data_IF_947512103803
#
_entry.id   IF_947512103803
#
_cell.length_a   1.000
_cell.length_b   1.000
_cell.length_c   1.000
_cell.angle_alpha   90.00
_cell.angle_beta   90.00
_cell.angle_gamma   90.00
#
_symmetry.space_group_name_H-M   'P 1'
#
loop_
_entity.id
_entity.type
_entity.pdbx_description
1 polymer ?
#
# COMPACT_ATOMS: atom_id res chain seq x y z
N UNK A 1 16.93 6.82 1.70
CA UNK A 1 15.28 6.51 1.51
C UNK A 1 15.09 5.68 0.41
N UNK A 2 14.59 4.63 0.29
CA UNK A 2 13.95 3.52 -0.79
C UNK A 2 13.31 4.37 -1.93
N UNK A 3 14.23 3.97 -3.16
CA UNK A 3 13.42 4.68 -4.26
C UNK A 3 12.01 3.86 -4.81
N UNK A 4 11.91 2.58 -4.18
CA UNK A 4 11.04 1.67 -4.14
C UNK A 4 9.99 2.63 -3.27
N UNK A 5 10.02 2.27 -2.06
CA UNK A 5 8.55 2.86 -1.52
C UNK A 5 8.53 4.36 -1.86
N UNK A 6 9.26 5.19 -1.97
CA UNK A 6 8.90 6.22 -2.49
C UNK A 6 8.03 6.43 -4.22
N UNK A 7 8.38 5.62 -5.15
CA UNK A 7 7.33 4.95 -6.03
C UNK A 7 6.50 4.75 -5.57
N UNK A 8 5.95 3.99 -5.12
CA UNK A 8 4.90 3.05 -4.27
C UNK A 8 4.21 4.54 -3.71
N UNK A 9 4.35 5.28 -3.08
CA UNK A 9 3.94 6.68 -2.51
C UNK A 9 3.23 7.67 -3.82
N UNK A 10 4.22 7.47 -5.00
CA UNK A 10 4.05 8.77 -5.79
C UNK A 10 2.63 8.07 -6.25
N UNK A 11 2.75 6.90 -6.69
CA UNK A 11 1.81 6.10 -7.12
C UNK A 11 0.46 6.23 -6.77
N UNK A 12 0.70 5.44 -5.28
CA UNK A 12 -0.84 5.79 -4.58
C UNK A 12 -1.55 7.21 -4.43
N UNK A 13 -0.73 8.10 -4.00
CA UNK A 13 -0.98 9.35 -4.45
C UNK A 13 -1.37 9.96 -5.36
N UNK A 14 -0.65 9.44 -6.60
CA UNK A 14 -1.04 10.01 -8.18
C UNK A 14 -2.59 9.18 -8.74
N UNK A 15 -2.79 8.52 -7.94
CA UNK A 15 -4.06 7.40 -8.70
C UNK A 15 -5.40 7.85 -7.61
N UNK A 16 -5.34 8.68 -6.86
CA UNK A 16 -6.52 9.34 -5.61
C UNK A 16 -6.95 8.39 -5.15
N UNK A 17 -6.13 7.10 -4.26
CA UNK A 17 -7.04 5.79 -3.99
C UNK A 17 -7.95 6.22 -3.21
N UNK A 18 -8.53 6.41 -3.02
CA UNK A 18 -9.49 7.30 -1.71
C UNK A 18 -8.65 8.20 -1.00
N UNK A 19 -9.43 9.23 -0.30
CA UNK A 19 -8.92 10.04 0.60
C UNK A 19 -7.52 9.45 1.68
N UNK A 20 -7.19 8.34 1.04
CA UNK A 20 -6.33 7.93 2.20
C UNK A 20 -4.73 8.63 2.50
N UNK A 21 -4.65 8.89 3.85
CA UNK A 21 -3.11 9.24 4.09
C UNK A 21 -2.07 8.06 4.57
N UNK A 22 -0.90 8.89 3.43
CA UNK A 22 -0.12 8.15 2.90
C UNK A 22 1.73 8.41 3.53
N UNK A 23 2.15 7.67 4.58
CA UNK A 23 3.32 7.74 4.93
C UNK A 23 4.26 7.10 4.95
N UNK A 24 5.20 6.97 5.27
CA UNK A 24 6.42 6.26 4.91
C UNK A 24 7.19 6.21 6.60
N UNK A 25 7.48 5.19 7.18
CA UNK A 25 7.60 4.73 8.44
C UNK A 25 8.68 3.66 8.53
N UNK A 26 9.93 4.21 8.05
CA UNK A 26 10.98 2.94 8.43
C UNK A 26 10.46 2.38 7.01
N UNK A 27 10.84 1.01 7.16
CA UNK A 27 10.66 -0.59 5.80
C UNK A 27 8.83 -0.61 5.50
N UNK A 28 8.24 0.31 6.27
CA UNK A 28 6.66 -0.02 5.90
C UNK A 28 6.01 1.36 5.13
N UNK A 29 5.09 1.03 4.31
CA UNK A 29 3.94 2.03 3.95
C UNK A 29 2.91 2.03 5.03
N UNK A 30 2.17 3.37 5.42
CA UNK A 30 1.54 3.14 6.39
C UNK A 30 0.13 3.98 6.09
N UNK A 31 -1.08 3.70 5.97
CA UNK A 31 -2.15 4.35 5.22
C UNK A 31 -3.26 4.49 5.92
N UNK A 32 -3.86 5.38 6.41
CA UNK A 32 -4.64 5.62 7.11
C UNK A 32 -5.65 5.96 6.36
N UNK A 33 -6.71 4.99 6.22
CA UNK A 33 -8.03 5.34 5.76
C UNK A 33 -9.28 5.95 6.43
N UNK A 34 -10.36 6.52 5.68
CA UNK A 34 -11.74 6.71 6.16
C UNK A 34 -12.15 6.00 7.31
N UNK A 35 -12.86 6.62 8.07
CA UNK A 35 -13.98 5.35 9.40
C UNK A 35 -15.16 5.06 9.05
N UNK A 36 -15.25 5.35 7.74
CA UNK A 36 -16.70 4.92 7.03
C UNK A 36 -16.46 3.51 6.34
N UNK A 37 -15.65 3.68 5.73
CA UNK A 37 -14.88 2.66 5.09
C UNK A 37 -15.35 1.20 5.68
N UNK A 38 -15.65 0.28 4.73
CA UNK A 38 -15.57 -1.09 5.61
C UNK A 38 -14.68 -2.26 5.18
N UNK A 39 -14.33 -3.20 6.08
CA UNK A 39 -13.01 -3.74 6.44
C UNK A 39 -12.43 -4.48 4.79
N UNK A 40 -13.83 -5.32 4.61
CA UNK A 40 -13.37 -6.08 3.45
C UNK A 40 -13.06 -5.52 1.84
N UNK A 41 -14.25 -4.18 1.89
CA UNK A 41 -14.03 -3.02 0.80
C UNK A 41 -12.85 -2.24 0.56
N UNK A 42 -12.44 -2.28 1.91
CA UNK A 42 -10.82 -1.68 1.87
C UNK A 42 -9.42 -2.42 1.59
N UNK A 43 -9.34 -3.35 2.11
CA UNK A 43 -8.51 -5.10 2.18
C UNK A 43 -8.49 -5.41 0.52
N UNK A 44 -9.88 -5.26 0.15
CA UNK A 44 -10.14 -5.59 -1.84
C UNK A 44 -9.57 -4.85 -2.40
N UNK A 45 -9.82 -3.55 -2.38
CA UNK A 45 -9.58 -2.03 -3.21
C UNK A 45 -7.78 -2.13 -2.49
N UNK A 46 -7.14 -2.13 -1.37
CA UNK A 46 -6.30 -2.36 -1.55
C UNK A 46 -5.30 -3.72 -1.70
N UNK A 47 -5.68 -4.76 -2.26
CA UNK A 47 -5.06 -6.00 -2.48
C UNK A 47 -5.36 -5.96 -4.51
N UNK A 48 -6.07 -5.34 -4.97
CA UNK A 48 -6.05 -4.81 -6.07
C UNK A 48 -5.36 -4.12 -7.00
N UNK A 49 -5.30 -2.72 -6.20
CA UNK A 49 -4.39 -2.05 -6.13
C UNK A 49 -3.21 -2.70 -6.07
N UNK A 50 -2.71 -2.86 -5.54
CA UNK A 50 -1.04 -3.51 -5.13
C UNK A 50 -1.50 -4.72 -6.02
N UNK A 51 -1.63 -5.03 -6.38
CA UNK A 51 -1.51 -6.09 -7.57
C UNK A 51 -1.67 -5.49 -9.35
N UNK A 52 -2.33 -4.46 -9.44
CA UNK A 52 -2.40 -3.45 -10.47
C UNK A 52 -1.14 -2.84 -10.66
N UNK A 53 -0.51 -2.24 -9.54
CA UNK A 53 0.50 -1.13 -9.24
C UNK A 53 1.93 -2.21 -9.32
N UNK A 54 1.97 -3.38 -9.03
CA UNK A 54 2.79 -4.25 -8.69
C UNK A 54 3.67 -4.33 -9.75
N UNK A 55 3.07 -4.06 -11.60
CA UNK A 55 3.26 -4.28 -12.67
C UNK A 55 4.08 -3.22 -13.24
N UNK A 56 3.73 -2.15 -12.68
CA UNK A 56 4.02 -0.60 -13.07
C UNK A 56 5.67 0.12 -12.18
N UNK A 57 5.28 -0.78 -11.32
CA UNK A 57 6.82 -0.35 -10.62
C UNK A 57 7.71 -0.73 -11.14
N UNK A 58 8.35 -0.13 -11.98
CA UNK A 58 9.92 -0.88 -12.96
C UNK A 58 10.95 -0.82 -12.10
N UNK A 59 10.90 -0.25 -11.02
CA UNK A 59 12.35 -0.28 -10.06
C UNK A 59 12.77 -1.41 -9.30
N UNK A 60 14.03 -1.86 -8.73
CA UNK A 60 14.44 -2.66 -8.13
C UNK A 60 13.29 -3.71 -6.89
N UNK A 61 12.78 -4.24 -7.15
CA UNK A 61 11.54 -4.70 -6.22
C UNK A 61 12.00 -4.94 -4.82
N UNK A 62 11.64 -4.21 -3.71
CA UNK A 62 12.49 -4.94 -2.17
C UNK A 62 11.03 -5.26 -1.35
N UNK A 63 10.92 -5.98 -0.65
CA UNK A 63 10.38 -6.36 0.30
C UNK A 63 9.58 -4.93 1.10
N UNK A 64 8.45 -4.89 1.04
CA UNK A 64 7.67 -3.84 1.62
C UNK A 64 6.50 -4.01 2.56
N UNK A 65 5.82 -3.77 3.82
CA UNK A 65 4.98 -3.80 4.07
C UNK A 65 4.14 -2.09 4.48
N UNK A 66 3.05 -2.78 3.87
CA UNK A 66 1.85 -2.23 3.66
C UNK A 66 0.93 -1.76 4.85
N UNK A 67 0.84 -1.12 5.49
CA UNK A 67 -0.24 -1.10 7.02
C UNK A 67 -1.51 -0.28 6.66
N UNK A 68 -2.63 -1.21 6.74
CA UNK A 68 -3.60 0.17 6.74
C UNK A 68 -4.79 -0.12 7.94
N UNK A 69 -4.83 1.08 8.60
CA UNK A 69 -5.74 1.62 9.77
C UNK A 69 -6.99 2.66 9.39
N UNK A 70 -7.78 2.50 10.37
CA UNK A 70 -8.63 3.79 11.00
C UNK A 70 -8.65 3.35 12.35
N UNK A 71 -10.08 3.99 13.32
CA UNK A 71 -10.17 3.96 14.52
C UNK A 71 -10.95 2.49 14.87
N UNK A 72 -11.15 1.52 13.62
CA UNK A 72 -11.69 0.18 13.98
C UNK A 72 -10.78 -1.20 13.37
N UNK A 73 -10.29 -0.82 12.82
CA UNK A 73 -9.48 -1.43 11.64
C UNK A 73 -8.05 -1.53 11.38
N UNK A 74 -7.57 -2.09 11.97
CA UNK A 74 -5.90 -2.68 11.44
C UNK A 74 -5.74 -3.87 11.15
N UNK A 75 -4.92 -3.88 9.31
CA UNK A 75 -4.80 -4.64 8.77
C UNK A 75 -3.34 -4.49 7.77
N UNK A 76 -2.77 -5.56 7.26
CA UNK A 76 -0.86 -5.72 7.13
C UNK A 76 -1.18 -6.34 5.90
N UNK A 77 -0.49 -6.09 4.73
CA UNK A 77 -0.52 -6.85 3.61
C UNK A 77 0.92 -6.46 3.34
N UNK A 78 1.71 -7.74 3.06
CA UNK A 78 3.29 -7.55 2.81
C UNK A 78 3.11 -8.06 1.10
N UNK A 79 3.96 -7.50 1.10
CA UNK A 79 4.72 -7.43 -0.98
C UNK A 79 5.78 -8.04 -0.91
N UNK A 80 6.32 -9.36 -0.38
CA UNK A 80 7.55 -9.95 -1.28
C UNK A 80 7.78 -10.36 -2.17
N UNK A 81 8.49 -9.94 -3.46
CA UNK A 81 8.57 -10.47 -4.68
C UNK A 81 9.42 -11.03 -4.80
N UNK A 82 10.42 -11.80 -3.95
CA UNK A 82 10.87 -13.27 -4.16
C UNK A 82 10.12 -14.31 -4.10
N UNK A 83 8.96 -14.17 -3.67
CA UNK A 83 7.93 -14.95 -3.06
C UNK A 83 7.15 -15.56 -4.30
N UNK A 84 7.33 -14.61 -5.11
CA UNK A 84 6.80 -14.94 -6.95
C UNK A 84 7.26 -16.41 -7.03
N UNK A 85 7.85 -17.31 -6.96
CA UNK A 85 8.03 -18.09 -7.71
C UNK A 85 6.82 -19.00 -8.74
#
# INVERSE_FOLDING_TARGET
>A
MSSYRERWVEILKARQIADWDIDIHGQAIVIKVPENEDHDAVMKQALTTIETLSSEVQVPKEWIKFIFYNAKMRFEQVLNPELRK
#
